data_IF_954697428894
#
_entry.id   IF_954697428894
#
_cell.length_a   1.000
_cell.length_b   1.000
_cell.length_c   1.000
_cell.angle_alpha   90.00
_cell.angle_beta   90.00
_cell.angle_gamma   90.00
#
_symmetry.space_group_name_H-M   'P 1'
#
loop_
_entity.id
_entity.type
_entity.pdbx_description
1 polymer ?
#
# COMPACT_ATOMS: atom_id res chain seq x y z
N UNK A 1 -43.92 17.30 12.85
CA UNK A 1 -42.33 17.55 12.47
C UNK A 1 -41.81 17.70 13.93
N UNK A 2 -42.08 18.22 15.40
CA UNK A 2 -42.00 17.93 16.60
C UNK A 2 -40.78 17.06 16.79
N UNK A 3 -41.86 15.69 16.93
CA UNK A 3 -41.45 14.38 17.40
C UNK A 3 -40.05 13.93 16.59
N UNK A 4 -39.69 14.29 15.21
CA UNK A 4 -38.61 13.92 14.61
C UNK A 4 -37.50 14.42 14.82
N UNK A 5 -37.46 15.55 15.97
CA UNK A 5 -35.98 16.32 15.99
C UNK A 5 -35.23 15.95 16.89
N UNK A 6 -36.37 14.78 17.79
CA UNK A 6 -35.49 14.16 19.22
C UNK A 6 -34.83 12.68 18.76
N UNK A 7 -34.65 12.18 17.46
CA UNK A 7 -33.48 11.34 17.19
C UNK A 7 -32.65 11.70 16.34
N UNK A 8 -32.57 13.36 15.89
CA UNK A 8 -31.59 13.64 15.80
C UNK A 8 -30.19 13.39 17.07
N UNK A 9 -29.35 12.52 16.11
CA UNK A 9 -28.27 11.51 16.79
C UNK A 9 -27.13 13.19 17.21
N UNK A 10 -27.49 13.75 18.77
CA UNK A 10 -26.44 14.66 19.09
C UNK A 10 -25.25 14.50 18.34
N UNK A 11 -24.29 14.96 17.28
CA UNK A 11 -22.90 15.19 17.55
C UNK A 11 -22.47 15.70 18.54
N UNK A 12 -22.34 14.53 19.66
CA UNK A 12 -21.05 14.56 20.64
C UNK A 12 -20.74 15.97 20.10
N UNK A 13 -20.13 16.98 20.85
CA UNK A 13 -19.27 18.47 20.36
C UNK A 13 -17.64 17.31 21.17
N UNK A 14 -16.94 16.93 20.30
CA UNK A 14 -16.07 16.42 20.79
C UNK A 14 -15.36 17.12 22.20
N UNK A 15 -14.89 16.84 22.99
CA UNK A 15 -14.16 17.16 23.92
C UNK A 15 -12.88 18.22 23.91
N UNK A 16 -11.98 18.79 24.64
CA UNK A 16 -10.64 19.87 23.87
C UNK A 16 -9.55 18.75 23.50
N UNK A 17 -9.81 17.79 23.97
CA UNK A 17 -8.70 16.88 24.04
C UNK A 17 -9.28 15.71 22.73
N UNK A 18 -10.52 15.59 22.57
CA UNK A 18 -11.07 14.88 21.19
C UNK A 18 -11.08 15.15 20.09
N UNK A 19 -10.68 16.94 20.07
CA UNK A 19 -10.44 17.79 19.19
C UNK A 19 -9.03 17.80 18.41
N UNK A 20 -8.23 17.38 19.57
CA UNK A 20 -6.65 17.26 19.23
C UNK A 20 -6.34 15.81 18.16
N UNK A 21 -6.21 16.01 17.40
CA UNK A 21 -4.96 15.06 16.35
C UNK A 21 -4.06 14.13 17.28
N UNK A 22 -3.07 13.27 17.33
CA UNK A 22 -2.40 13.02 17.60
C UNK A 22 -1.19 13.42 17.11
N UNK A 23 0.08 13.77 18.21
CA UNK A 23 1.03 13.97 17.55
C UNK A 23 2.23 12.94 18.13
N UNK A 24 2.94 12.82 17.67
CA UNK A 24 4.43 12.45 17.71
C UNK A 24 5.04 13.33 19.20
N UNK A 25 5.85 12.39 19.83
CA UNK A 25 6.35 13.46 21.08
C UNK A 25 7.66 14.21 20.49
N UNK A 26 7.98 14.02 19.68
CA UNK A 26 9.04 15.04 18.85
C UNK A 26 8.22 16.31 18.51
N UNK A 27 6.67 16.58 17.84
CA UNK A 27 6.36 17.18 17.13
C UNK A 27 5.48 18.21 18.64
N UNK A 28 4.85 17.16 19.53
CA UNK A 28 4.48 17.49 21.08
C UNK A 28 5.25 18.64 21.63
N UNK A 29 6.63 18.09 21.72
CA UNK A 29 7.53 19.04 22.13
C UNK A 29 8.37 19.93 21.10
N UNK A 30 7.41 20.42 20.57
CA UNK A 30 8.01 21.48 19.30
C UNK A 30 9.29 21.19 18.40
N UNK A 31 9.65 20.05 18.65
CA UNK A 31 11.03 19.85 18.01
C UNK A 31 11.02 19.76 16.49
N UNK A 32 11.69 20.17 15.74
CA UNK A 32 11.61 20.25 14.32
C UNK A 32 12.51 18.94 13.54
N UNK A 33 11.69 18.47 12.68
CA UNK A 33 11.55 16.38 12.34
C UNK A 33 11.69 17.05 10.70
N UNK A 34 12.13 16.44 9.75
CA UNK A 34 12.37 16.27 8.90
C UNK A 34 12.06 14.83 7.80
N UNK A 35 11.63 14.88 6.78
CA UNK A 35 10.80 12.99 6.42
C UNK A 35 11.51 12.99 4.95
N UNK A 36 11.61 11.87 4.34
CA UNK A 36 12.13 11.54 2.95
C UNK A 36 10.66 11.00 2.48
N UNK A 37 10.48 11.30 1.03
CA UNK A 37 8.88 11.36 0.68
C UNK A 37 9.42 10.69 -0.87
N UNK A 38 8.88 9.78 -1.06
CA UNK A 38 9.42 9.61 -2.50
C UNK A 38 7.84 8.43 -3.24
N UNK A 39 7.70 8.31 -4.46
CA UNK A 39 6.49 7.73 -5.13
C UNK A 39 7.27 6.07 -4.88
N UNK A 40 6.75 5.18 -4.48
CA UNK A 40 7.20 3.58 -4.27
C UNK A 40 7.16 3.41 -5.42
N UNK A 41 5.76 3.23 -6.43
CA UNK A 41 6.39 2.55 -7.55
C UNK A 41 7.74 3.02 -8.47
N UNK A 42 8.05 4.41 -8.53
CA UNK A 42 9.37 4.90 -9.27
C UNK A 42 10.78 4.34 -8.15
N UNK A 43 10.71 3.71 -7.13
CA UNK A 43 11.47 3.15 -6.48
C UNK A 43 12.36 2.43 -7.55
N UNK A 44 13.84 1.62 -6.73
CA UNK A 44 14.37 0.77 -6.79
C UNK A 44 15.52 -0.10 -5.59
N UNK A 45 14.55 -0.84 -5.57
CA UNK A 45 15.21 -1.85 -3.92
C UNK A 45 16.77 -2.16 -4.17
N UNK A 46 17.22 -2.67 -3.24
CA UNK A 46 18.21 -3.57 -3.29
C UNK A 46 18.17 -4.73 -4.19
N UNK A 47 17.25 -5.67 -4.51
CA UNK A 47 16.24 -6.80 -4.77
C UNK A 47 16.12 -6.48 -6.09
N UNK A 48 16.56 -6.85 -7.40
CA UNK A 48 15.52 -6.59 -9.12
C UNK A 48 14.26 -6.62 -8.98
N UNK A 49 13.15 -6.22 -9.25
CA UNK A 49 11.78 -6.14 -8.90
C UNK A 49 11.07 -5.49 -10.50
N UNK A 50 10.06 -5.71 -10.49
CA UNK A 50 8.69 -4.60 -11.72
C UNK A 50 8.78 -2.73 -11.27
N UNK A 51 8.84 -2.90 -10.34
CA UNK A 51 8.26 -1.67 -10.15
C UNK A 51 9.12 -1.68 -7.83
N UNK A 52 9.09 -0.29 -7.53
CA UNK A 52 9.07 -0.98 -6.31
C UNK A 52 7.97 -1.14 -5.20
N UNK A 53 8.33 -2.06 -4.43
CA UNK A 53 7.26 -3.17 -3.65
C UNK A 53 7.86 -3.12 -2.14
N UNK A 54 7.26 -4.02 -1.46
CA UNK A 54 7.09 -3.81 0.21
C UNK A 54 8.44 -3.86 0.48
N UNK A 55 9.46 -4.43 -0.07
CA UNK A 55 10.58 -4.76 0.23
C UNK A 55 11.85 -3.37 0.14
N UNK A 56 11.33 -2.96 -1.03
CA UNK A 56 11.71 -1.63 -1.72
C UNK A 56 11.31 -0.47 -0.41
N UNK A 57 10.44 -0.61 -0.03
CA UNK A 57 9.75 0.35 0.89
C UNK A 57 10.63 0.00 2.12
N UNK A 58 10.65 -1.16 2.94
CA UNK A 58 11.58 -1.47 3.61
C UNK A 58 13.00 -0.52 3.24
N UNK A 59 14.03 -0.77 2.23
CA UNK A 59 15.41 -0.44 2.20
C UNK A 59 15.18 0.80 1.75
N UNK A 60 13.95 1.71 1.43
CA UNK A 60 13.75 3.11 1.64
C UNK A 60 13.60 3.57 3.15
N UNK A 61 12.64 3.17 3.64
CA UNK A 61 12.82 3.45 5.45
C UNK A 61 13.75 3.05 6.09
N UNK A 62 14.84 2.36 5.89
CA UNK A 62 15.97 2.32 5.94
C UNK A 62 17.08 3.16 5.88
N UNK A 63 17.37 3.39 4.85
CA UNK A 63 17.61 5.00 4.27
C UNK A 63 17.28 6.20 4.72
N UNK A 64 16.31 6.20 4.69
CA UNK A 64 15.41 7.14 5.77
C UNK A 64 15.87 7.91 7.16
N UNK A 65 15.75 6.47 7.74
CA UNK A 65 16.82 6.25 9.23
C UNK A 65 18.29 6.62 9.45
N UNK A 66 18.80 5.96 8.48
CA UNK A 66 20.68 6.47 8.02
C UNK A 66 20.75 7.86 8.17
N UNK A 67 19.56 9.02 7.21
CA UNK A 67 20.00 9.95 7.00
C UNK A 67 19.20 10.69 8.10
N UNK A 68 18.85 10.48 9.39
CA UNK A 68 18.26 10.78 10.21
C UNK A 68 16.53 11.55 10.52
N UNK A 69 16.27 11.21 9.16
CA UNK A 69 14.76 11.41 9.15
C UNK A 69 13.57 10.57 9.58
N UNK A 70 12.51 11.21 10.26
CA UNK A 70 11.76 10.63 10.99
C UNK A 70 10.40 10.31 10.76
N UNK A 71 10.51 10.25 9.58
CA UNK A 71 9.97 9.10 8.45
C UNK A 71 9.84 9.18 6.84
N UNK A 72 9.25 8.32 6.51
CA UNK A 72 9.35 7.67 4.86
C UNK A 72 8.30 7.78 4.67
N UNK A 73 7.76 8.75 3.62
CA UNK A 73 6.57 9.15 3.16
C UNK A 73 6.71 9.10 1.78
N UNK A 74 5.31 7.88 1.48
CA UNK A 74 5.02 7.59 -0.09
C UNK A 74 3.76 7.81 -0.48
N UNK A 75 3.31 7.39 -1.98
CA UNK A 75 1.93 7.81 -2.81
C UNK A 75 1.12 7.02 -1.99
N UNK A 76 -0.12 7.08 -2.38
CA UNK A 76 -1.21 6.15 -1.64
C UNK A 76 -1.06 4.60 -2.19
N UNK A 77 -1.35 3.77 -1.58
CA UNK A 77 -1.30 2.34 -2.12
C UNK A 77 -2.82 1.62 -2.37
N UNK A 78 -3.63 2.59 -2.41
CA UNK A 78 -4.93 2.15 -3.21
C UNK A 78 -5.49 1.15 -3.96
N UNK A 79 -6.50 0.17 -3.95
CA UNK A 79 -6.88 -1.07 -4.45
C UNK A 79 -7.11 -0.20 -6.43
N UNK A 80 -6.50 -0.33 -7.27
CA UNK A 80 -6.50 0.18 -8.48
C UNK A 80 -7.42 -1.00 -9.16
N UNK A 81 -7.38 -1.21 -10.47
CA UNK A 81 -8.05 -2.08 -11.17
C UNK A 81 -6.89 -3.16 -12.16
N UNK A 82 -7.41 -4.49 -11.85
CA UNK A 82 -6.99 -5.66 -11.72
C UNK A 82 -7.05 -5.78 -13.31
N UNK A 83 -8.38 -5.45 -14.38
CA UNK A 83 -8.26 -5.93 -15.80
C UNK A 83 -7.99 -4.66 -16.61
N UNK A 84 -7.49 -3.34 -15.90
CA UNK A 84 -6.96 -2.30 -16.71
C UNK A 84 -5.81 -1.27 -16.15
N UNK A 85 -5.06 -1.93 -16.02
CA UNK A 85 -3.64 -1.81 -15.44
C UNK A 85 -2.70 -0.52 -16.18
N UNK A 86 -3.83 0.19 -17.24
CA UNK A 86 -2.99 1.38 -17.92
C UNK A 86 -3.82 2.21 -17.01
N UNK A 87 -4.96 2.68 -16.22
CA UNK A 87 -5.12 3.00 -15.28
C UNK A 87 -4.64 2.90 -13.64
N UNK A 88 -3.03 3.42 -13.75
CA UNK A 88 -2.06 3.45 -12.85
C UNK A 88 -2.17 4.58 -11.65
N UNK A 89 -2.84 5.88 -11.87
CA UNK A 89 -2.58 7.08 -11.07
C UNK A 89 -3.68 6.50 -9.95
N UNK A 90 -2.24 6.49 -8.58
CA UNK A 90 -2.85 6.51 -7.33
C UNK A 90 -3.77 7.11 -6.67
N UNK A 91 -3.90 8.36 -7.29
CA UNK A 91 -5.20 9.01 -6.66
C UNK A 91 -6.36 9.14 -7.71
N UNK A 92 -6.27 8.00 -8.26
CA UNK A 92 -7.89 7.60 -9.07
C UNK A 92 -8.28 6.04 -9.08
N UNK A 93 -8.16 6.04 -7.43
CA UNK A 93 -8.28 4.42 -7.24
C UNK A 93 -9.56 3.46 -7.41
N UNK A 94 -10.04 2.32 -7.58
CA UNK A 94 -11.15 2.03 -7.94
C UNK A 94 -11.55 1.65 -5.77
N UNK A 95 -10.75 1.36 -5.24
CA UNK A 95 -11.40 1.60 -3.65
C UNK A 95 -10.21 1.92 -2.63
N UNK A 96 -10.77 2.46 -1.49
CA UNK A 96 -9.30 3.12 -0.74
C UNK A 96 -9.18 2.43 0.82
N UNK A 97 -9.89 1.64 0.96
CA UNK A 97 -10.20 0.24 2.40
C UNK A 97 -9.04 -0.41 1.65
N UNK A 98 -8.78 -0.55 0.78
CA UNK A 98 -7.90 -2.13 0.05
C UNK A 98 -6.34 -1.46 -0.42
N UNK A 99 -5.21 -2.21 -0.13
CA UNK A 99 -4.17 -2.03 -0.88
C UNK A 99 -4.03 -2.81 -2.35
N UNK A 100 -3.17 -2.30 -3.29
CA UNK A 100 -2.98 -3.15 -4.42
C UNK A 100 -2.14 -3.58 -3.91
N UNK A 101 -2.56 -5.58 -4.63
CA UNK A 101 -1.24 -6.01 -4.64
C UNK A 101 -0.44 -5.98 -5.02
N UNK A 102 -0.16 -5.63 -6.25
CA UNK A 102 0.83 -5.51 -6.94
C UNK A 102 2.20 -5.17 -6.16
N UNK A 103 1.85 -4.39 -5.24
CA UNK A 103 3.41 -4.08 -4.31
C UNK A 103 3.30 -4.87 -3.18
N UNK A 104 3.42 -6.03 -3.84
CA UNK A 104 3.49 -7.76 -2.89
C UNK A 104 4.67 -7.69 -3.21
N UNK A 105 6.12 -7.88 -2.13
CA UNK A 105 7.10 -8.78 -3.00
C UNK A 105 6.99 -10.06 -3.17
N UNK A 106 7.27 -10.54 -4.21
CA UNK A 106 6.95 -12.27 -4.69
C UNK A 106 7.84 -12.20 -5.21
N UNK A 107 8.72 -13.91 -5.18
CA UNK A 107 9.60 -14.65 -6.10
C UNK A 107 8.92 -14.14 -7.51
N UNK A 108 8.86 -13.59 -9.17
CA UNK A 108 8.84 -13.29 -10.20
C UNK A 108 10.11 -12.81 -10.65
N UNK A 109 10.94 -14.12 -11.08
CA UNK A 109 12.10 -13.62 -11.58
C UNK A 109 12.10 -13.39 -13.47
N UNK A 110 10.72 -13.95 -13.98
CA UNK A 110 10.50 -12.95 -15.07
C UNK A 110 10.41 -11.48 -15.18
N UNK A 111 9.83 -10.72 -13.78
CA UNK A 111 9.31 -9.50 -13.49
C UNK A 111 10.40 -8.72 -13.42
N UNK A 112 11.84 -9.33 -13.31
CA UNK A 112 13.44 -8.97 -12.97
C UNK A 112 13.60 -7.28 -14.44
N UNK A 113 13.25 -8.27 -15.54
CA UNK A 113 13.15 -7.43 -16.79
C UNK A 113 12.97 -5.94 -17.06
N UNK A 114 11.80 -5.97 -16.36
CA UNK A 114 11.10 -4.33 -15.93
C UNK A 114 11.31 -3.62 -15.40
N UNK A 115 11.98 -4.00 -14.44
CA UNK A 115 12.99 -2.97 -13.46
C UNK A 115 14.44 -2.53 -13.91
N UNK A 116 14.36 -2.84 -15.36
CA UNK A 116 15.41 -2.07 -15.95
C UNK A 116 14.84 -1.06 -16.76
N UNK A 117 13.44 -0.79 -17.31
CA UNK A 117 12.86 -0.17 -18.22
C UNK A 117 12.84 1.50 -17.41
N UNK A 118 12.82 2.57 -17.84
CA UNK A 118 12.71 4.07 -17.67
C UNK A 118 11.44 4.91 -17.10
N UNK A 119 10.49 3.89 -17.47
CA UNK A 119 8.99 3.77 -17.09
C UNK A 119 8.74 2.17 -16.49
N UNK A 120 7.33 2.75 -15.49
CA UNK A 120 6.86 1.50 -14.95
C UNK A 120 5.67 1.06 -16.09
N UNK A 121 5.99 -0.37 -16.90
CA UNK A 121 5.12 -1.18 -17.44
C UNK A 121 4.20 -2.01 -16.63
N UNK A 122 3.14 -1.21 -16.15
CA UNK A 122 2.04 -1.78 -14.99
C UNK A 122 1.33 -2.52 -16.14
N UNK A 123 1.14 -2.56 -17.15
CA UNK A 123 0.13 -3.80 -18.00
C UNK A 123 0.89 -5.00 -18.24
N UNK A 124 2.26 -4.95 -18.67
CA UNK A 124 3.16 -5.94 -18.55
C UNK A 124 3.48 -6.67 -17.32
N UNK A 125 3.58 -5.72 -16.29
CA UNK A 125 4.14 -6.43 -15.28
C UNK A 125 3.18 -7.54 -14.20
N UNK A 126 2.35 -6.74 -14.34
CA UNK A 126 0.74 -7.15 -13.97
C UNK A 126 0.75 -8.85 -14.18
N UNK A 127 0.31 -9.39 -15.18
CA UNK A 127 0.41 -10.73 -15.24
C UNK A 127 1.26 -11.84 -14.72
N UNK A 128 2.31 -11.26 -14.64
CA UNK A 128 3.83 -12.06 -14.47
C UNK A 128 3.57 -12.15 -12.78
N UNK A 129 3.32 -10.89 -12.19
CA UNK A 129 3.16 -10.73 -10.44
C UNK A 129 1.91 -11.83 -10.30
N UNK A 130 0.69 -11.01 -11.05
CA UNK A 130 -0.54 -12.04 -10.49
C UNK A 130 -0.50 -13.78 -10.52
N UNK A 131 0.57 -14.04 -11.57
CA UNK A 131 0.40 -15.52 -11.84
C UNK A 131 1.72 -15.83 -10.52
N UNK A 132 2.54 -15.45 -10.35
CA UNK A 132 3.55 -15.53 -8.85
C UNK A 132 2.63 -15.66 -7.70
N UNK A 133 1.71 -14.52 -7.48
CA UNK A 133 1.38 -14.58 -6.53
C UNK A 133 -0.26 -15.94 -6.22
N UNK A 134 -0.78 -16.36 -7.28
CA UNK A 134 -1.35 -17.21 -7.36
C UNK A 134 -0.72 -18.44 -7.36
N UNK A 135 0.36 -18.66 -8.01
CA UNK A 135 1.08 -19.97 -7.75
C UNK A 135 1.50 -19.79 -6.00
N UNK A 136 1.95 -18.97 -5.22
CA UNK A 136 2.21 -18.49 -3.66
C UNK A 136 1.14 -19.17 -3.03
N UNK A 137 -0.80 -18.54 -3.54
CA UNK A 137 -1.86 -18.79 -2.68
C UNK A 137 -1.81 -20.37 -3.15
N UNK A 138 -1.59 -21.08 -3.84
CA UNK A 138 -1.93 -22.61 -4.22
C UNK A 138 -0.56 -22.98 -3.29
N UNK A 139 0.51 -22.99 -3.24
CA UNK A 139 1.22 -23.22 -2.37
C UNK A 139 0.78 -23.12 -0.50
N UNK A 140 0.06 -21.79 -0.30
CA UNK A 140 -0.26 -21.62 1.29
C UNK A 140 -1.36 -22.46 1.38
N UNK A 141 -2.46 -22.74 0.05
CA UNK A 141 -3.55 -23.56 0.52
C UNK A 141 -3.38 -25.25 0.98
N UNK A 142 -2.03 -25.57 0.13
CA UNK A 142 -1.50 -26.73 0.10
C UNK A 142 -1.48 -27.58 0.98
N UNK A 143 -0.73 -26.39 1.79
CA UNK A 143 -0.30 -26.56 3.61
C UNK A 143 -1.14 -26.53 4.68
N UNK A 144 -2.65 -25.88 4.17
CA UNK A 144 -3.58 -26.06 5.06
C UNK A 144 -5.14 -27.19 4.44
N UNK A 145 -4.88 -28.36 3.97
CA UNK A 145 -6.23 -29.12 3.89
C UNK A 145 -6.75 -28.98 4.72
N UNK A 146 -6.96 -29.30 5.37
CA UNK A 146 -8.64 -28.91 6.27
C UNK A 146 -9.19 -27.74 6.66
N UNK A 147 -8.35 -26.22 5.77
CA UNK A 147 -9.07 -25.58 6.49
C UNK A 147 -10.27 -25.08 5.09
N UNK A 148 -11.19 -24.27 5.73
CA UNK A 148 -12.59 -23.76 4.98
C UNK A 148 -12.30 -23.60 3.76
N UNK A 149 -12.16 -23.74 2.71
CA UNK A 149 -11.81 -23.18 1.20
C UNK A 149 -12.78 -21.70 1.34
N UNK A 150 -11.71 -20.49 1.14
CA UNK A 150 -11.96 -19.18 0.91
C UNK A 150 -12.83 -19.23 -0.25
N UNK A 151 -14.17 -18.54 -0.35
CA UNK A 151 -15.20 -18.19 -1.19
C UNK A 151 -14.06 -18.08 -2.85
N UNK A 152 -14.45 -18.41 -4.00
CA UNK A 152 -13.46 -18.42 -5.12
C UNK A 152 -13.14 -16.81 -5.70
N UNK A 153 -12.35 -16.27 -4.94
CA UNK A 153 -12.46 -14.54 -5.47
C UNK A 153 -11.14 -14.42 -6.55
N UNK A 154 -10.35 -16.19 -7.27
CA UNK A 154 -9.60 -16.06 -7.85
C UNK A 154 -10.35 -16.93 -9.11
N UNK A 155 -11.52 -16.61 -10.28
CA UNK A 155 -11.84 -16.79 -11.19
C UNK A 155 -11.45 -15.58 -12.40
#
# INVERSE_FOLDING_TARGET
VAGSLKRLRMIAQPSVEERKCFLTPALAQGRKIFGLAAHLYALRGKKPSALGNFATLRDFSETARETGAAFAGINPLHHLFPTDRGRASPYQPSDRRFIDPIYIDVDAPEAIRFGSLRHIDYEAAWPVIKRALAAEFHRFEAQRPDAPKLPGILR
#
